data_IF_260004979597
#
_entry.id   IF_260004979597
#
_cell.length_a   1.000
_cell.length_b   1.000
_cell.length_c   1.000
_cell.angle_alpha   90.00
_cell.angle_beta   90.00
_cell.angle_gamma   90.00
#
_symmetry.space_group_name_H-M   'P 1'
#
loop_
_entity.id
_entity.type
_entity.pdbx_description
1 polymer ?
#
# COMPACT_ATOMS: atom_id res chain seq x y z
N UNK A 1 26.01 20.83 26.75
CA UNK A 1 24.48 21.55 26.07
C UNK A 1 23.25 20.98 25.84
N UNK A 2 22.51 21.17 26.56
CA UNK A 2 21.21 20.33 26.68
C UNK A 2 20.57 21.32 25.04
N UNK A 3 20.25 20.34 24.43
CA UNK A 3 19.20 21.20 22.99
C UNK A 3 17.75 21.01 23.55
N UNK A 4 17.25 22.07 23.28
CA UNK A 4 15.80 22.53 24.25
C UNK A 4 15.15 21.59 22.64
N UNK A 5 14.45 20.56 22.86
CA UNK A 5 13.58 20.11 21.61
C UNK A 5 12.52 20.65 21.81
N UNK A 6 12.40 22.01 21.03
CA UNK A 6 10.98 22.59 21.10
C UNK A 6 9.73 21.84 20.55
N UNK A 7 8.92 21.13 20.77
CA UNK A 7 7.98 19.98 20.73
C UNK A 7 6.71 20.89 20.37
N UNK A 8 6.95 21.96 19.29
CA UNK A 8 5.10 22.65 18.78
C UNK A 8 4.63 21.08 17.68
N UNK A 9 3.67 20.89 18.85
CA UNK A 9 2.38 19.85 18.59
C UNK A 9 1.84 20.39 17.19
N UNK A 10 2.26 20.46 15.94
CA UNK A 10 1.39 20.84 14.46
C UNK A 10 0.93 19.38 13.53
N UNK A 11 -0.25 18.79 14.91
CA UNK A 11 -0.39 17.52 14.50
C UNK A 11 -2.07 18.29 13.68
N UNK A 12 -1.51 17.62 12.25
CA UNK A 12 -2.84 17.69 11.46
C UNK A 12 -4.07 16.39 11.47
N UNK A 13 -5.21 16.50 12.00
CA UNK A 13 -5.69 15.33 11.84
C UNK A 13 -7.10 14.83 10.97
N UNK A 14 -8.06 13.85 10.16
CA UNK A 14 -9.11 14.36 9.80
C UNK A 14 -9.90 12.93 9.92
N UNK A 15 -10.69 12.95 9.92
CA UNK A 15 -12.03 12.11 10.14
C UNK A 15 -11.95 11.19 8.79
N UNK A 16 -11.95 9.84 9.07
CA UNK A 16 -12.08 8.92 7.86
C UNK A 16 -13.68 8.08 7.34
N UNK A 17 -14.46 8.80 8.27
CA UNK A 17 -15.97 8.71 8.02
C UNK A 17 -16.64 10.03 6.30
N UNK A 18 -15.47 10.08 5.70
CA UNK A 18 -15.71 10.20 4.82
C UNK A 18 -16.18 9.43 4.18
N UNK A 19 -17.19 9.38 2.82
CA UNK A 19 -18.55 8.51 2.07
C UNK A 19 -16.91 7.80 1.41
N UNK A 20 -16.41 8.71 0.48
CA UNK A 20 -15.28 8.03 -1.03
C UNK A 20 -14.38 9.10 -1.39
N UNK A 21 -13.42 8.81 -1.25
CA UNK A 21 -12.17 9.87 -1.93
C UNK A 21 -12.00 9.41 -3.57
N UNK A 22 -11.57 10.36 -4.71
CA UNK A 22 -11.27 10.11 -5.95
C UNK A 22 -9.44 9.48 -5.64
N UNK A 23 -9.74 8.87 -6.34
CA UNK A 23 -7.89 8.38 -6.86
C UNK A 23 -8.06 7.87 -7.93
N UNK A 24 -6.39 7.45 -8.55
CA UNK A 24 -6.07 7.33 -9.77
C UNK A 24 -5.05 6.07 -9.77
N UNK A 25 -5.17 5.19 -9.93
CA UNK A 25 -4.12 3.89 -10.15
C UNK A 25 -3.80 3.39 -11.64
N UNK A 26 -2.45 3.53 -11.97
CA UNK A 26 -1.56 3.20 -12.94
C UNK A 26 -1.37 1.74 -13.27
N UNK A 27 -1.65 0.99 -13.59
CA UNK A 27 -1.94 -0.80 -14.04
C UNK A 27 -1.18 -1.03 -15.17
N UNK A 28 0.16 -1.50 -15.41
CA UNK A 28 0.39 -1.93 -16.90
C UNK A 28 -0.39 -2.84 -17.52
N UNK A 29 -0.40 -2.36 -18.61
CA UNK A 29 -1.42 -3.12 -19.55
C UNK A 29 -1.03 -4.82 -19.53
N UNK A 30 -0.18 -5.38 -19.27
CA UNK A 30 0.07 -7.02 -19.10
C UNK A 30 -1.12 -7.52 -18.08
N UNK A 31 -0.69 -6.42 -16.63
CA UNK A 31 -1.92 -6.91 -15.66
C UNK A 31 -3.07 -6.90 -15.86
N UNK A 32 -3.80 -6.14 -17.09
CA UNK A 32 -5.01 -5.72 -17.61
C UNK A 32 -5.19 -6.88 -18.08
N UNK A 33 -4.63 -6.99 -19.08
CA UNK A 33 -4.57 -8.19 -19.90
C UNK A 33 -4.77 -9.84 -19.11
N UNK A 34 -3.98 -9.84 -18.41
CA UNK A 34 -4.17 -11.22 -17.08
C UNK A 34 -5.41 -11.21 -16.82
N UNK A 35 -5.68 -10.21 -16.58
CA UNK A 35 -7.21 -10.03 -15.65
C UNK A 35 -8.68 -10.53 -16.50
N UNK A 36 -9.41 -11.96 -15.51
CA UNK A 36 -10.47 -11.96 -16.28
C UNK A 36 -12.00 -10.35 -16.29
N UNK A 37 -12.44 -10.63 -17.16
CA UNK A 37 -13.34 -10.08 -17.43
C UNK A 37 -14.35 -9.11 -16.42
N UNK A 38 -14.98 -9.65 -15.73
CA UNK A 38 -15.12 -9.53 -14.16
C UNK A 38 -14.19 -8.74 -13.10
N UNK A 39 -12.95 -9.24 -13.42
CA UNK A 39 -11.81 -8.85 -12.06
C UNK A 39 -11.24 -7.35 -12.55
N UNK A 40 -11.36 -7.30 -14.56
CA UNK A 40 -10.77 -6.22 -15.10
C UNK A 40 -12.03 -4.71 -14.80
N UNK A 41 -13.06 -5.28 -14.49
CA UNK A 41 -14.30 -3.76 -14.26
C UNK A 41 -14.44 -3.66 -13.00
N UNK A 42 -13.42 -4.12 -11.79
CA UNK A 42 -13.28 -4.16 -10.23
C UNK A 42 -11.95 -3.31 -10.51
N UNK A 43 -11.36 -3.21 -11.29
CA UNK A 43 -9.68 -1.76 -10.76
C UNK A 43 -10.57 -0.68 -10.45
N UNK A 44 -9.47 -0.91 -8.68
CA UNK A 44 -9.48 0.47 -8.59
C UNK A 44 -10.78 0.02 -7.04
N UNK A 45 -12.15 -0.26 -7.55
CA UNK A 45 -13.35 -0.80 -6.51
C UNK A 45 -12.80 -1.99 -5.58
N UNK A 46 -11.78 -2.64 -5.93
CA UNK A 46 -11.73 -3.80 -5.30
C UNK A 46 -10.46 -3.41 -4.20
N UNK A 47 -9.96 -2.66 -4.11
CA UNK A 47 -8.99 -2.27 -3.15
C UNK A 47 -9.26 -2.81 -1.68
N UNK A 48 -10.65 -2.42 -0.82
CA UNK A 48 -10.76 -3.16 0.20
C UNK A 48 -10.64 -4.72 0.20
N UNK A 49 -10.94 -5.18 -0.45
CA UNK A 49 -10.99 -6.96 -0.59
C UNK A 49 -9.90 -7.23 -0.93
N UNK A 50 -9.31 -6.31 -1.68
CA UNK A 50 -7.15 -7.18 -1.30
C UNK A 50 -6.39 -6.54 -0.33
N UNK A 51 -7.19 -5.68 0.19
CA UNK A 51 -6.35 -5.33 1.28
C UNK A 51 -6.64 -6.59 2.41
N UNK A 52 -7.91 -6.27 2.71
CA UNK A 52 -8.53 -7.21 3.79
C UNK A 52 -8.03 -9.00 3.30
N UNK A 53 -7.06 -9.07 2.07
CA UNK A 53 -7.14 -10.42 1.50
C UNK A 53 -5.13 -10.55 1.86
N UNK A 54 -4.90 -9.27 1.33
CA UNK A 54 -3.56 -9.91 0.92
C UNK A 54 -2.73 -8.33 1.73
N UNK A 55 -2.83 -7.94 2.73
CA UNK A 55 -2.33 -7.14 3.43
C UNK A 55 -1.07 -7.70 4.25
N UNK A 56 -1.52 -8.59 4.90
CA UNK A 56 -0.88 -9.69 5.68
C UNK A 56 0.88 -9.99 5.11
N UNK A 57 0.70 -10.32 3.47
CA UNK A 57 1.97 -10.53 2.52
C UNK A 57 3.16 -9.99 2.63
N UNK A 58 2.44 -8.32 3.19
CA UNK A 58 3.41 -6.97 2.90
C UNK A 58 4.18 -6.53 4.35
N UNK A 59 3.44 -7.15 5.53
CA UNK A 59 3.85 -6.88 7.03
C UNK A 59 4.83 -8.11 6.90
N UNK A 60 4.46 -9.36 6.73
CA UNK A 60 5.92 -10.55 6.77
C UNK A 60 7.12 -10.54 5.48
N UNK A 61 7.14 -10.00 4.79
CA UNK A 61 8.03 -9.90 3.73
C UNK A 61 9.22 -9.00 3.72
N UNK A 62 10.56 -8.95 3.51
CA UNK A 62 11.55 -8.00 2.95
C UNK A 62 11.00 -7.08 2.32
N UNK A 63 11.19 -6.03 2.60
CA UNK A 63 10.81 -4.49 1.74
C UNK A 63 11.23 -4.50 0.46
N UNK A 64 10.08 -3.61 -0.46
CA UNK A 64 10.16 -3.85 -1.68
C UNK A 64 11.86 -2.78 -2.10
N UNK A 65 11.73 -2.04 -1.65
CA UNK A 65 12.53 -0.85 -1.48
C UNK A 65 13.79 -0.98 -0.36
N UNK A 66 14.97 -1.63 -0.41
CA UNK A 66 16.24 -1.16 0.67
C UNK A 66 16.13 0.11 0.86
N UNK A 67 16.16 0.91 -0.12
CA UNK A 67 16.96 2.50 0.02
C UNK A 67 15.62 3.09 0.66
N UNK A 68 15.98 3.47 2.12
CA UNK A 68 15.32 4.45 2.49
C UNK A 68 14.93 6.09 2.47
N UNK A 69 15.59 6.36 1.31
CA UNK A 69 15.42 8.06 0.61
C UNK A 69 14.26 7.75 -0.22
N UNK A 70 14.42 6.26 -1.28
CA UNK A 70 13.72 6.36 -2.49
C UNK A 70 12.47 5.96 -2.74
N UNK A 71 11.68 5.52 -3.45
CA UNK A 71 10.34 5.04 -3.43
C UNK A 71 10.62 4.84 -5.25
N UNK A 72 10.46 3.24 -4.81
CA UNK A 72 10.27 2.18 -6.05
C UNK A 72 8.39 2.69 -6.61
N UNK A 73 8.60 2.57 -8.06
CA UNK A 73 7.71 2.73 -9.21
C UNK A 73 7.37 1.81 -10.22
N UNK A 74 6.47 1.71 -10.66
CA UNK A 74 6.13 0.31 -11.73
C UNK A 74 7.04 0.84 -12.79
N UNK A 75 7.56 -0.36 -13.37
CA UNK A 75 9.19 -0.35 -14.16
C UNK A 75 8.39 0.03 -15.78
N UNK A 76 9.42 0.89 -16.03
CA UNK A 76 9.52 2.07 -17.26
C UNK A 76 9.12 1.28 -18.49
N UNK A 77 8.68 1.08 -19.57
CA UNK A 77 7.92 0.19 -21.07
C UNK A 77 7.12 -0.62 -21.16
N UNK A 78 6.36 -0.58 -19.87
CA UNK A 78 4.78 -0.92 -20.13
C UNK A 78 3.87 0.02 -20.17
N UNK A 79 3.04 0.08 -21.53
CA UNK A 79 1.61 1.24 -21.51
C UNK A 79 0.84 0.95 -19.97
N UNK A 80 1.08 2.23 -19.52
CA UNK A 80 0.43 2.31 -17.94
C UNK A 80 -1.17 2.47 -18.52
N UNK A 81 -2.02 2.16 -17.87
CA UNK A 81 -3.37 2.63 -17.87
C UNK A 81 -3.63 3.53 -16.63
N UNK A 82 -4.31 4.66 -17.25
CA UNK A 82 -5.39 5.19 -15.82
C UNK A 82 -6.64 4.20 -15.59
N UNK A 83 -6.67 4.44 -13.84
CA UNK A 83 -7.79 3.94 -13.51
C UNK A 83 -8.46 4.68 -12.67
N UNK A 84 -9.30 5.70 -12.83
CA UNK A 84 -10.28 6.32 -11.84
C UNK A 84 -11.12 5.66 -11.03
N UNK A 85 -10.72 6.04 -9.57
CA UNK A 85 -12.01 5.58 -8.62
C UNK A 85 -12.11 6.37 -7.35
N UNK A 86 -13.12 6.08 -7.32
CA UNK A 86 -13.75 6.39 -5.66
C UNK A 86 -13.80 5.14 -4.52
N UNK A 87 -13.08 5.43 -3.50
CA UNK A 87 -12.82 4.25 -2.75
C UNK A 87 -13.08 4.94 -1.21
N UNK A 88 -13.13 3.86 -0.78
CA UNK A 88 -13.39 4.45 0.88
C UNK A 88 -12.01 4.89 1.80
N UNK A 89 -12.18 6.03 2.51
CA UNK A 89 -10.91 6.59 2.74
C UNK A 89 -10.14 5.36 3.83
N UNK A 90 -10.72 5.08 4.24
CA UNK A 90 -9.75 4.04 5.07
C UNK A 90 -8.80 3.31 4.30
N UNK A 91 -9.46 2.56 3.19
CA UNK A 91 -8.99 1.90 2.08
C UNK A 91 -7.59 2.38 2.00
N UNK A 92 -7.82 3.69 1.62
CA UNK A 92 -6.18 4.85 0.87
C UNK A 92 -5.93 4.72 2.15
N UNK A 93 -6.20 5.10 3.40
CA UNK A 93 -4.81 5.30 4.34
C UNK A 93 -4.46 4.52 4.32
N UNK A 94 -4.52 3.17 4.24
CA UNK A 94 -4.04 1.62 4.65
C UNK A 94 -3.14 1.53 3.28
N UNK A 95 -3.93 1.87 2.42
CA UNK A 95 -2.86 1.47 0.90
C UNK A 95 -1.56 2.37 1.44
N UNK A 96 -1.83 3.53 2.00
CA UNK A 96 -0.84 5.03 1.92
C UNK A 96 0.34 4.67 2.81
N UNK A 97 -0.06 4.03 4.15
CA UNK A 97 0.86 3.47 5.39
C UNK A 97 1.95 2.51 4.68
N UNK A 98 1.03 1.25 4.17
CA UNK A 98 1.77 0.44 3.98
C UNK A 98 2.87 0.40 2.42
N UNK A 99 2.33 1.39 1.79
CA UNK A 99 2.92 1.55 0.43
C UNK A 99 4.29 2.38 0.52
N UNK A 100 4.23 2.87 1.73
CA UNK A 100 5.31 4.24 2.40
C UNK A 100 6.28 3.33 3.31
N UNK A 101 6.08 2.79 4.42
CA UNK A 101 6.64 1.47 4.93
C UNK A 101 7.66 0.53 4.13
N UNK A 102 7.10 0.22 2.76
CA UNK A 102 7.79 -0.64 1.62
C UNK A 102 8.31 0.22 0.82
N UNK A 103 8.38 1.90 0.58
CA UNK A 103 8.97 2.36 -0.07
C UNK A 103 8.69 2.25 -1.28
N UNK A 104 7.49 2.14 -1.72
CA UNK A 104 7.11 1.84 -2.87
C UNK A 104 5.66 3.02 -3.25
N UNK A 105 5.23 3.38 -4.21
CA UNK A 105 4.36 4.22 -4.76
C UNK A 105 3.13 3.27 -4.37
N UNK A 106 1.63 4.27 -3.87
CA UNK A 106 0.71 3.20 -3.70
C UNK A 106 -0.01 2.84 -5.09
N UNK A 107 0.78 2.82 -6.80
CA UNK A 107 -0.22 2.32 -7.98
C UNK A 107 0.91 0.99 -7.94
N UNK A 108 2.34 0.91 -7.16
CA UNK A 108 2.76 -0.12 -7.48
C UNK A 108 2.24 -0.89 -6.33
N UNK A 109 2.27 -0.38 -4.90
CA UNK A 109 1.45 -1.64 -4.28
C UNK A 109 0.44 -2.23 -4.85
N UNK A 110 -0.93 -1.18 -5.44
CA UNK A 110 -1.79 -1.64 -5.71
C UNK A 110 -1.49 -2.65 -6.79
N UNK A 111 -0.65 -2.53 -8.15
CA UNK A 111 -0.05 -3.43 -8.70
C UNK A 111 0.12 -5.00 -8.51
N UNK A 112 1.27 -4.83 -7.27
CA UNK A 112 1.26 -5.81 -6.56
C UNK A 112 -0.23 -6.82 -5.83
N UNK A 113 -0.44 -6.02 -5.04
CA UNK A 113 -2.04 -6.88 -4.37
C UNK A 113 -3.13 -7.29 -5.91
N UNK A 114 -3.23 -6.85 -6.94
CA UNK A 114 -3.26 -7.52 -8.08
C UNK A 114 -3.04 -8.82 -8.27
N UNK A 115 -1.61 -8.69 -8.78
CA UNK A 115 -0.63 -9.80 -9.02
C UNK A 115 -0.77 -10.86 -8.10
N UNK A 116 -1.18 -10.67 -6.92
CA UNK A 116 -1.03 -11.66 -5.40
C UNK A 116 -2.83 -12.50 -6.08
N UNK A 117 -3.61 -11.06 -6.47
CA UNK A 117 -4.76 -12.17 -6.54
C UNK A 117 -4.99 -12.81 -7.30
N UNK A 118 -4.65 -12.53 -8.44
CA UNK A 118 -4.10 -13.25 -9.98
C UNK A 118 -3.55 -14.71 -9.58
N UNK A 119 -2.52 -14.33 -8.88
CA UNK A 119 -1.56 -15.56 -8.33
C UNK A 119 -2.80 -16.78 -7.49
N UNK A 120 -3.49 -15.72 -6.75
CA UNK A 120 -4.98 -16.94 -6.13
C UNK A 120 -5.63 -17.35 -7.02
N UNK A 121 -6.11 -16.90 -8.01
CA UNK A 121 -7.75 -17.46 -9.06
C UNK A 121 -6.72 -18.13 -10.06
N UNK A 122 -5.21 -18.38 -10.58
CA UNK A 122 -4.59 -19.58 -11.41
C UNK A 122 -4.54 -19.87 -11.14
N UNK A 123 -3.81 -20.87 -9.95
CA UNK A 123 -3.49 -21.78 -9.03
C UNK A 123 -5.00 -22.47 -8.39
N UNK A 124 -5.48 -22.90 -7.98
CA UNK A 124 -6.43 -24.36 -7.28
C UNK A 124 -5.63 -23.94 -5.86
N UNK A 125 -5.20 -22.77 -5.40
CA UNK A 125 -4.73 -22.42 -4.27
C UNK A 125 -5.64 -22.62 -2.97
N UNK A 126 -5.13 -23.85 -2.36
CA UNK A 126 -6.13 -24.45 -1.27
C UNK A 126 -5.84 -23.20 -0.50
N UNK A 127 -7.37 -22.75 -0.12
CA UNK A 127 -7.29 -21.68 0.38
C UNK A 127 -6.66 -22.23 2.20
N UNK A 128 -5.91 -21.23 2.41
CA UNK A 128 -4.92 -21.13 3.60
C UNK A 128 -6.08 -21.50 4.85
N UNK A 129 -6.47 -22.54 5.08
CA UNK A 129 -7.12 -22.46 6.32
C UNK A 129 -6.56 -22.04 7.79
N UNK A 130 -6.29 -21.21 8.02
CA UNK A 130 -5.73 -19.71 8.64
C UNK A 130 -5.97 -18.75 8.81
N UNK A 131 -7.25 -18.77 9.43
CA UNK A 131 -7.49 -17.44 10.46
C UNK A 131 -6.75 -16.55 10.83
N UNK A 132 -6.60 -15.33 9.97
CA UNK A 132 -6.29 -14.22 10.40
C UNK A 132 -7.30 -13.56 10.88
N UNK A 133 -7.40 -14.27 11.99
CA UNK A 133 -8.37 -13.30 13.12
C UNK A 133 -7.58 -11.91 13.66
N UNK A 134 -6.47 -11.88 13.54
CA UNK A 134 -5.93 -10.19 13.78
C UNK A 134 -6.18 -9.06 13.14
N UNK A 135 -7.47 -8.60 12.75
CA UNK A 135 -7.42 -7.49 12.34
C UNK A 135 -6.05 -5.83 12.86
N UNK A 136 -5.61 -5.30 11.88
CA UNK A 136 -4.82 -5.09 12.27
C UNK A 136 -5.77 -3.43 12.21
N UNK A 137 -5.57 -2.74 13.79
CA UNK A 137 -6.71 -1.93 14.49
C UNK A 137 -5.95 -0.41 14.47
N UNK A 138 -4.26 -0.19 13.91
CA UNK A 138 -3.88 0.65 14.16
C UNK A 138 -2.00 0.46 13.37
N UNK A 139 -1.95 1.51 12.29
CA UNK A 139 -0.87 1.52 11.69
C UNK A 139 -0.02 2.72 12.11
N UNK A 140 1.24 3.02 12.59
CA UNK A 140 1.99 3.59 12.77
C UNK A 140 2.98 3.59 11.78
N UNK A 141 3.03 4.91 10.98
CA UNK A 141 4.91 4.83 10.21
C UNK A 141 5.26 6.09 10.10
N UNK A 142 6.45 5.78 10.61
CA UNK A 142 7.52 6.97 10.83
C UNK A 142 8.92 6.82 9.96
N UNK A 143 8.67 7.95 9.77
CA UNK A 143 10.18 8.48 8.83
C UNK A 143 10.81 9.08 9.45
N UNK A 144 12.01 8.60 10.24
CA UNK A 144 13.40 9.42 10.69
C UNK A 144 14.16 9.79 10.11
N UNK A 145 14.50 11.08 9.96
CA UNK A 145 15.90 11.53 9.45
C UNK A 145 16.85 12.30 10.61
N UNK A 146 17.93 11.17 10.93
CA UNK A 146 18.95 11.88 12.09
C UNK A 146 20.12 12.86 11.28
N UNK A 147 20.17 13.95 11.16
CA UNK A 147 21.30 14.50 10.20
C UNK A 147 22.54 14.76 10.62
N UNK A 148 22.61 14.49 12.53
CA UNK A 148 23.94 14.36 12.80
C UNK A 148 24.34 12.82 12.51
N UNK A 149 23.75 11.79 12.77
CA UNK A 149 24.08 10.62 12.36
C UNK A 149 23.85 10.36 10.88
N UNK A 150 23.61 11.09 10.10
CA UNK A 150 23.27 11.10 8.33
C UNK A 150 22.45 9.71 8.14
N UNK A 151 21.49 8.86 9.36
CA UNK A 151 21.01 8.03 9.17
C UNK A 151 19.00 8.61 9.11
N UNK A 152 18.98 7.38 7.83
CA UNK A 152 17.51 7.48 7.85
C UNK A 152 16.87 5.99 7.73
N UNK A 153 15.47 6.29 8.13
CA UNK A 153 14.71 4.93 8.45
C UNK A 153 13.52 5.23 8.52
N UNK A 154 13.28 4.54 7.70
CA UNK A 154 11.37 4.01 7.73
C UNK A 154 11.00 2.95 8.79
N UNK A 155 10.21 3.12 9.53
CA UNK A 155 9.93 2.11 10.51
C UNK A 155 8.01 2.32 10.36
N UNK A 156 7.41 0.64 10.48
CA UNK A 156 5.78 0.69 10.76
C UNK A 156 5.64 -0.35 11.80
N UNK A 157 4.71 0.76 12.39
CA UNK A 157 4.32 -0.60 13.50
C UNK A 157 3.18 -0.86 13.46
N UNK A 158 2.26 -1.99 13.58
CA UNK A 158 1.21 -2.35 13.45
C UNK A 158 0.32 -3.61 14.28
#
# INVERSE_FOLDING_TARGET
>A
MRSSIYSVNRSIASSLNISKITCTFLVPLKIVRQLPNSERKKIGKNLGGLLKTHAHHLTRRKRFNNRALTIKYQKQGNSLIKFNARIHAEEWAQLSVLAASQGISRCLLYCFLIQLQLSSLSKRYKKSKGTYGYKVRYYSFVWSLNLKTKKIQRILYE
#
